data_IF_429326653010
#
_entry.id   IF_429326653010
#
_cell.length_a   1.000
_cell.length_b   1.000
_cell.length_c   1.000
_cell.angle_alpha   90.00
_cell.angle_beta   90.00
_cell.angle_gamma   90.00
#
_symmetry.space_group_name_H-M   'P 1'
#
loop_
_entity.id
_entity.type
_entity.pdbx_description
1 polymer ?
#
# COMPACT_ATOMS: atom_id res chain seq x y z
N UNK A 1 63.75 12.54 -47.05
CA UNK A 1 62.34 12.39 -46.77
C UNK A 1 62.37 10.79 -46.86
N UNK A 2 62.16 9.76 -47.57
CA UNK A 2 61.74 8.86 -46.96
C UNK A 2 62.29 7.66 -46.17
N UNK A 3 63.27 8.34 -45.51
CA UNK A 3 63.87 7.51 -44.03
C UNK A 3 62.78 8.37 -43.09
N UNK A 4 62.91 9.11 -42.82
CA UNK A 4 61.61 10.40 -42.17
C UNK A 4 59.98 9.57 -42.06
N UNK A 5 59.90 9.05 -43.23
CA UNK A 5 58.34 8.42 -43.29
C UNK A 5 58.83 7.05 -42.88
N UNK A 6 59.64 6.35 -43.18
CA UNK A 6 59.53 4.90 -42.59
C UNK A 6 59.85 4.90 -40.83
N UNK A 7 60.19 6.18 -39.88
CA UNK A 7 60.64 6.21 -38.84
C UNK A 7 58.82 6.36 -37.94
N UNK A 8 58.43 7.02 -38.93
CA UNK A 8 57.23 7.86 -38.65
C UNK A 8 55.71 6.62 -38.49
N UNK A 9 55.86 5.76 -40.03
CA UNK A 9 55.30 4.53 -40.00
C UNK A 9 55.68 3.29 -39.03
N UNK A 10 56.83 3.58 -38.93
CA UNK A 10 56.69 2.60 -37.01
C UNK A 10 56.32 2.96 -36.03
N UNK A 11 56.98 4.61 -35.85
CA UNK A 11 55.92 4.92 -34.67
C UNK A 11 54.63 4.68 -34.79
N UNK A 12 53.70 4.86 -35.08
CA UNK A 12 52.41 5.07 -35.58
C UNK A 12 52.06 3.53 -35.57
N UNK A 13 52.72 2.55 -36.10
CA UNK A 13 52.45 1.06 -36.22
C UNK A 13 52.65 0.61 -34.03
N UNK A 14 53.64 1.34 -33.63
CA UNK A 14 53.78 0.67 -32.22
C UNK A 14 52.73 1.91 -31.45
N UNK A 15 52.09 2.90 -31.88
CA UNK A 15 50.85 3.34 -30.92
C UNK A 15 49.61 2.70 -31.68
N UNK A 16 49.18 1.93 -32.51
CA UNK A 16 48.49 1.55 -32.66
C UNK A 16 48.54 -0.29 -32.09
N UNK A 17 49.71 -0.33 -31.80
CA UNK A 17 50.07 -1.88 -31.24
C UNK A 17 49.78 -1.50 -29.64
N UNK A 18 50.05 -0.43 -29.44
CA UNK A 18 49.56 -0.06 -27.84
C UNK A 18 48.12 0.23 -27.57
N UNK A 19 47.63 0.85 -27.97
CA UNK A 19 46.15 1.11 -28.08
C UNK A 19 45.17 0.05 -28.21
N UNK A 20 45.67 -1.48 -29.56
CA UNK A 20 44.97 -2.37 -29.24
C UNK A 20 45.60 -2.86 -27.88
N UNK A 21 46.47 -3.29 -27.45
CA UNK A 21 46.71 -4.16 -26.30
C UNK A 21 46.23 -2.94 -25.13
N UNK A 22 45.89 -1.99 -24.86
CA UNK A 22 45.71 -1.31 -23.54
C UNK A 22 43.87 -1.43 -24.08
N UNK A 23 43.31 -1.70 -25.24
CA UNK A 23 41.64 -1.98 -25.67
C UNK A 23 41.27 -3.57 -25.11
N UNK A 24 42.24 -4.08 -25.54
CA UNK A 24 42.26 -5.85 -25.35
C UNK A 24 42.72 -5.86 -23.42
N UNK A 25 43.00 -5.17 -22.80
CA UNK A 25 43.40 -5.20 -21.71
C UNK A 25 42.15 -3.96 -20.66
N UNK A 26 41.38 -3.92 -21.63
CA UNK A 26 40.42 -3.39 -20.20
C UNK A 26 39.91 -4.59 -19.63
N UNK A 27 40.04 -4.83 -18.85
CA UNK A 27 38.89 -5.48 -17.77
C UNK A 27 37.39 -4.58 -18.19
N UNK A 28 36.56 -5.40 -18.35
CA UNK A 28 34.71 -4.57 -18.54
C UNK A 28 34.57 -4.43 -17.35
N UNK A 29 35.23 -3.05 -16.92
CA UNK A 29 34.73 -2.17 -15.35
C UNK A 29 33.12 -1.85 -15.63
N UNK A 30 32.36 -2.28 -16.69
CA UNK A 30 30.73 -2.17 -16.82
C UNK A 30 30.26 -3.51 -16.32
N UNK A 31 31.42 -4.89 -16.09
CA UNK A 31 30.26 -5.98 -15.93
C UNK A 31 30.96 -6.64 -14.54
N UNK A 32 31.67 -5.78 -14.18
CA UNK A 32 32.13 -6.31 -12.33
C UNK A 32 30.69 -5.77 -11.52
N UNK A 33 29.39 -6.06 -12.10
CA UNK A 33 28.09 -6.49 -10.99
C UNK A 33 28.67 -7.51 -10.16
N UNK A 34 29.45 -7.35 -8.82
CA UNK A 34 29.66 -8.79 -7.93
C UNK A 34 28.00 -8.70 -7.67
N UNK A 35 28.39 -10.10 -7.64
CA UNK A 35 26.72 -10.91 -7.44
C UNK A 35 26.81 -11.18 -6.09
N UNK A 36 27.82 -11.10 -5.19
CA UNK A 36 27.84 -11.16 -4.22
C UNK A 36 26.66 -10.32 -3.19
N UNK A 37 26.29 -11.18 -2.56
CA UNK A 37 25.29 -10.51 -1.47
C UNK A 37 25.90 -9.82 -0.73
N UNK A 38 25.23 -8.22 0.04
CA UNK A 38 26.01 -7.59 0.99
C UNK A 38 25.45 -8.63 2.17
N UNK A 39 24.49 -9.36 2.55
CA UNK A 39 24.56 -9.93 3.47
C UNK A 39 24.15 -11.63 3.04
N UNK A 40 25.14 -12.59 4.55
CA UNK A 40 25.08 -13.86 4.13
C UNK A 40 24.13 -14.63 5.48
N UNK A 41 23.32 -14.45 5.29
CA UNK A 41 22.17 -15.04 6.54
C UNK A 41 22.49 -16.60 6.57
N UNK A 42 22.53 -17.11 5.57
CA UNK A 42 22.33 -18.59 5.43
C UNK A 42 20.55 -19.05 5.26
N UNK A 43 20.88 -20.32 5.91
CA UNK A 43 19.65 -20.62 6.48
C UNK A 43 18.57 -20.19 7.49
N UNK A 44 19.24 -19.33 8.05
CA UNK A 44 18.98 -18.75 9.49
C UNK A 44 17.92 -17.94 8.94
N UNK A 45 16.79 -17.54 10.27
CA UNK A 45 15.78 -17.27 10.33
C UNK A 45 15.63 -16.54 10.84
N UNK A 46 15.23 -14.77 9.97
CA UNK A 46 15.07 -13.58 11.31
C UNK A 46 13.56 -13.56 11.69
N UNK A 47 13.38 -13.19 12.64
CA UNK A 47 12.56 -13.69 13.93
C UNK A 47 12.03 -11.79 14.37
N UNK A 48 13.09 -11.46 14.12
CA UNK A 48 13.20 -10.11 14.79
C UNK A 48 14.15 -9.03 14.05
N UNK A 49 12.92 -7.58 14.35
CA UNK A 49 13.94 -6.70 12.97
C UNK A 49 14.09 -5.39 14.19
N UNK A 50 15.00 -4.93 13.99
CA UNK A 50 15.24 -2.97 14.77
C UNK A 50 15.64 -2.60 13.98
N UNK A 51 15.05 -1.47 13.97
CA UNK A 51 15.25 -0.30 12.76
C UNK A 51 15.71 0.99 13.83
N UNK A 52 16.85 1.69 13.48
CA UNK A 52 17.11 2.44 14.30
C UNK A 52 17.65 4.10 12.95
N UNK A 53 17.04 5.37 13.59
CA UNK A 53 17.16 6.11 12.99
C UNK A 53 18.50 7.18 13.44
N UNK A 54 18.84 8.36 13.27
CA UNK A 54 20.07 9.29 13.70
C UNK A 54 19.80 10.63 14.58
N UNK A 55 18.52 9.82 15.05
CA UNK A 55 17.70 10.51 16.62
C UNK A 55 17.68 9.78 17.76
N UNK A 56 17.64 8.27 17.04
CA UNK A 56 17.70 7.42 18.15
C UNK A 56 16.44 6.87 18.58
N UNK A 57 15.42 6.94 17.46
CA UNK A 57 14.09 6.72 17.38
C UNK A 57 14.27 4.89 16.86
N UNK A 58 13.58 4.43 17.44
CA UNK A 58 14.08 2.92 17.40
C UNK A 58 12.07 2.21 16.81
N UNK A 59 12.38 0.80 16.04
CA UNK A 59 11.53 0.22 15.60
C UNK A 59 11.97 -1.28 15.91
N UNK A 60 10.73 -1.64 16.69
CA UNK A 60 11.08 -3.20 16.69
C UNK A 60 10.42 -4.08 16.03
N UNK A 61 10.15 -4.71 15.34
CA UNK A 61 9.45 -5.70 14.95
C UNK A 61 9.61 -7.09 15.17
N UNK A 62 8.83 -8.18 16.00
CA UNK A 62 9.34 -9.17 15.88
C UNK A 62 7.98 -10.38 15.93
N UNK A 63 8.62 -11.58 15.58
CA UNK A 63 7.37 -12.59 14.94
C UNK A 63 7.02 -13.63 15.83
N UNK A 64 5.85 -13.45 16.19
CA UNK A 64 5.13 -13.86 17.26
C UNK A 64 3.74 -14.81 16.58
N UNK A 65 3.93 -16.56 16.74
CA UNK A 65 3.32 -17.32 16.27
C UNK A 65 3.88 -17.62 14.33
N UNK A 66 2.58 -17.30 13.67
CA UNK A 66 3.23 -17.29 12.61
C UNK A 66 3.23 -15.33 11.72
N UNK A 67 2.82 -14.51 12.57
CA UNK A 67 2.62 -13.42 12.04
C UNK A 67 3.77 -12.57 12.56
N UNK A 68 4.05 -10.82 12.23
CA UNK A 68 4.90 -10.41 12.88
C UNK A 68 3.67 -8.87 13.80
N UNK A 69 4.71 -8.92 14.90
CA UNK A 69 3.67 -7.74 15.90
C UNK A 69 4.95 -6.42 15.71
N UNK A 70 4.32 -5.77 16.57
CA UNK A 70 5.07 -4.68 17.10
C UNK A 70 4.93 -4.18 18.73
N UNK A 71 6.34 -4.97 19.11
CA UNK A 71 6.04 -5.27 20.73
C UNK A 71 5.80 -4.12 21.54
N UNK A 72 6.39 -2.81 20.89
CA UNK A 72 6.49 -1.58 22.11
C UNK A 72 4.90 -1.08 21.63
N UNK A 73 4.29 -1.39 21.04
CA UNK A 73 2.57 -1.44 20.38
C UNK A 73 2.24 -1.97 21.12
N UNK A 74 2.45 -2.56 22.18
CA UNK A 74 1.47 -3.93 22.82
C UNK A 74 0.64 -4.96 22.04
N UNK A 75 2.41 -5.48 21.21
CA UNK A 75 1.80 -6.89 20.34
C UNK A 75 1.38 -6.37 19.05
N UNK A 76 0.71 -5.17 18.81
CA UNK A 76 -0.35 -5.22 17.73
C UNK A 76 0.24 -5.89 16.34
N UNK A 77 -0.60 -6.37 15.60
CA UNK A 77 -0.14 -6.78 14.67
C UNK A 77 0.33 -5.96 13.53
N UNK A 78 1.84 -6.34 12.70
CA UNK A 78 2.11 -5.90 11.80
C UNK A 78 1.18 -5.73 10.41
N UNK A 79 2.14 -5.22 9.20
CA UNK A 79 1.81 -5.52 7.95
C UNK A 79 2.38 -6.33 7.26
N UNK A 80 2.63 -7.87 7.23
CA UNK A 80 3.00 -8.99 7.33
C UNK A 80 3.71 -8.24 5.92
N UNK A 81 3.05 -8.19 4.86
CA UNK A 81 3.38 -8.01 3.14
C UNK A 81 3.99 -6.86 2.90
N UNK A 82 4.62 -5.91 3.75
CA UNK A 82 5.07 -4.85 3.78
C UNK A 82 6.68 -5.50 4.63
N UNK A 83 6.47 -6.22 5.97
CA UNK A 83 8.02 -6.57 6.60
C UNK A 83 8.54 -7.31 5.87
N UNK A 84 7.89 -8.47 4.92
CA UNK A 84 8.58 -9.78 3.84
C UNK A 84 9.28 -9.08 2.59
N UNK A 85 8.59 -7.48 2.21
CA UNK A 85 9.17 -6.72 1.26
C UNK A 85 10.42 -6.13 1.49
N UNK A 86 10.22 -5.78 2.73
CA UNK A 86 11.61 -5.55 3.58
C UNK A 86 12.43 -6.28 3.35
N UNK A 87 12.08 -7.84 4.20
CA UNK A 87 13.57 -8.64 4.45
C UNK A 87 14.14 -8.93 3.02
N UNK A 88 13.08 -9.41 2.19
CA UNK A 88 13.77 -9.54 0.96
C UNK A 88 14.22 -8.74 0.25
N UNK A 89 13.81 -7.58 0.57
CA UNK A 89 14.92 -6.11 -0.31
C UNK A 89 16.54 -6.46 0.64
N UNK A 90 16.27 -6.43 1.63
CA UNK A 90 17.49 -6.87 2.75
C UNK A 90 18.73 -8.02 2.39
N UNK A 91 17.94 -8.75 1.92
CA UNK A 91 18.62 -9.94 1.64
C UNK A 91 19.16 -9.84 0.05
N UNK A 92 18.13 -9.41 -0.72
CA UNK A 92 18.77 -9.01 -2.18
C UNK A 92 19.77 -7.61 -2.16
N UNK A 93 19.93 -7.28 -1.29
CA UNK A 93 21.20 -6.52 -1.42
C UNK A 93 22.56 -7.27 -2.08
N UNK A 94 23.08 -6.45 -3.22
CA UNK A 94 24.39 -7.03 -3.68
C UNK A 94 25.48 -5.49 -3.51
N UNK A 95 26.72 -6.19 -3.13
CA UNK A 95 28.15 -5.54 -2.88
C UNK A 95 28.54 -5.72 -4.57
N UNK A 96 28.50 -3.90 -4.73
CA UNK A 96 29.43 -3.90 -6.41
C UNK A 96 30.97 -3.55 -5.40
N UNK A 97 31.99 -2.82 -6.57
CA UNK A 97 33.05 -2.34 -6.07
C UNK A 97 33.09 -1.46 -5.07
N UNK A 98 33.39 -1.45 -3.99
CA UNK A 98 33.41 -1.03 -2.69
C UNK A 98 34.45 0.44 -2.97
N UNK A 99 33.16 1.75 -2.40
CA UNK A 99 33.53 3.04 -3.02
C UNK A 99 34.49 3.55 -2.10
N UNK A 100 34.44 3.71 -0.86
CA UNK A 100 35.10 3.23 0.15
C UNK A 100 35.64 2.64 1.33
N UNK A 101 36.57 2.17 1.93
CA UNK A 101 36.98 1.73 3.07
C UNK A 101 37.50 2.13 4.30
N UNK A 102 38.08 3.43 4.31
CA UNK A 102 38.36 4.11 5.75
C UNK A 102 37.76 4.67 6.57
N UNK A 103 37.59 4.25 7.79
CA UNK A 103 36.84 4.72 8.60
C UNK A 103 36.37 6.46 8.23
N UNK A 104 37.04 7.18 8.42
CA UNK A 104 36.45 8.81 7.90
C UNK A 104 35.77 8.65 6.86
N UNK A 105 36.08 8.11 5.53
CA UNK A 105 34.76 7.86 4.86
C UNK A 105 33.44 7.42 4.98
N UNK A 106 33.31 6.09 5.80
CA UNK A 106 32.30 5.62 6.55
C UNK A 106 31.63 6.63 7.49
N UNK A 107 32.36 7.36 8.08
CA UNK A 107 31.49 8.93 8.53
C UNK A 107 31.09 9.81 7.72
N UNK A 108 31.93 10.27 6.61
CA UNK A 108 31.42 11.12 5.69
C UNK A 108 30.19 10.48 5.30
N UNK A 109 29.97 9.40 4.81
CA UNK A 109 28.50 8.93 4.00
C UNK A 109 28.02 8.45 5.24
N UNK A 110 28.14 8.57 6.51
CA UNK A 110 26.98 7.89 7.50
C UNK A 110 26.99 6.84 7.40
N UNK A 111 27.72 5.95 7.31
CA UNK A 111 28.14 4.47 7.53
C UNK A 111 28.69 3.43 8.76
N UNK A 112 29.10 4.14 9.53
CA UNK A 112 29.90 4.20 10.80
C UNK A 112 28.81 3.59 12.15
N UNK A 113 29.17 2.97 12.86
CA UNK A 113 28.63 2.56 13.95
C UNK A 113 28.12 4.04 14.77
N UNK A 114 29.09 4.87 14.91
CA UNK A 114 28.37 6.10 15.53
C UNK A 114 27.72 6.99 14.42
N UNK A 115 28.02 7.11 13.20
CA UNK A 115 27.29 8.42 12.25
C UNK A 115 26.19 7.62 10.70
N UNK A 116 24.85 7.01 11.38
CA UNK A 116 24.33 6.67 10.35
C UNK A 116 23.39 7.23 10.56
N UNK A 117 22.24 7.32 8.90
CA UNK A 117 20.50 7.65 8.61
C UNK A 117 20.26 6.79 8.85
N UNK A 118 20.52 5.54 8.81
CA UNK A 118 19.44 4.36 9.20
C UNK A 118 20.17 2.85 9.76
N UNK A 119 20.16 2.50 11.19
CA UNK A 119 20.38 1.27 11.46
C UNK A 119 19.44 -0.07 11.02
N UNK A 120 19.61 -1.01 10.55
CA UNK A 120 19.00 -2.15 10.75
C UNK A 120 19.45 -3.55 11.52
N UNK A 121 19.17 -3.81 12.41
CA UNK A 121 19.76 -5.43 12.75
C UNK A 121 18.72 -6.61 12.60
N UNK A 122 19.15 -7.66 11.97
CA UNK A 122 18.46 -8.72 11.62
C UNK A 122 18.42 -9.54 12.95
N UNK A 123 17.76 -10.28 13.56
CA UNK A 123 18.19 -11.29 14.65
C UNK A 123 17.39 -12.65 14.59
N UNK A 124 17.49 -13.40 15.17
CA UNK A 124 17.17 -14.76 15.62
C UNK A 124 17.26 -14.81 17.15
N UNK A 125 15.93 -14.54 18.10
CA UNK A 125 15.97 -14.75 19.14
C UNK A 125 16.78 -13.49 19.94
N UNK A 126 17.47 -13.59 20.66
CA UNK A 126 18.31 -12.80 21.43
C UNK A 126 19.86 -12.53 20.28
N UNK A 127 20.08 -13.73 19.38
CA UNK A 127 21.48 -13.67 18.35
C UNK A 127 21.20 -12.26 17.16
N UNK A 128 21.97 -11.28 17.05
CA UNK A 128 22.15 -10.32 15.93
C UNK A 128 22.83 -11.68 14.61
N UNK A 129 21.88 -11.50 13.64
CA UNK A 129 22.47 -12.19 12.41
C UNK A 129 23.46 -10.91 11.59
N UNK A 130 23.34 -9.95 11.44
CA UNK A 130 23.95 -9.25 11.01
C UNK A 130 22.90 -7.54 11.21
N UNK A 131 23.79 -6.69 11.24
CA UNK A 131 23.66 -5.50 11.44
C UNK A 131 23.94 -4.42 10.03
N UNK A 132 23.14 -3.81 9.46
CA UNK A 132 23.56 -2.90 8.12
C UNK A 132 23.32 -1.39 8.76
N UNK A 133 24.31 -0.78 8.01
CA UNK A 133 24.22 0.35 8.11
C UNK A 133 24.26 1.74 6.76
N UNK A 134 22.98 2.21 6.74
CA UNK A 134 22.02 2.80 5.52
C UNK A 134 22.61 4.36 5.85
N UNK A 135 23.36 5.35 5.03
CA UNK A 135 23.80 6.78 4.90
C UNK A 135 23.17 7.57 3.69
N UNK A 136 24.39 8.34 3.31
CA UNK A 136 24.31 9.61 2.17
C UNK A 136 23.81 8.70 0.99
N UNK A 137 22.51 9.49 0.19
CA UNK A 137 22.39 9.09 -1.30
C UNK A 137 23.08 9.71 -2.29
N UNK A 138 23.71 8.93 -2.96
CA UNK A 138 23.95 9.25 -4.53
C UNK A 138 23.46 9.81 -5.45
N UNK A 139 22.18 9.10 -5.43
CA UNK A 139 21.17 9.32 -6.33
C UNK A 139 19.91 8.93 -6.11
N UNK A 140 18.50 8.81 -6.80
CA UNK A 140 17.59 8.26 -6.56
C UNK A 140 17.92 6.81 -6.30
N UNK A 141 16.43 6.27 -5.16
CA UNK A 141 16.70 5.35 -4.92
C UNK A 141 17.97 4.39 -5.01
N UNK A 142 19.24 5.04 -4.44
CA UNK A 142 20.27 4.69 -4.20
C UNK A 142 20.49 4.97 -2.75
N UNK A 143 21.52 4.35 -2.19
CA UNK A 143 21.94 4.69 -0.74
C UNK A 143 23.23 4.01 -0.53
N UNK A 144 24.53 4.55 0.33
CA UNK A 144 25.57 4.19 0.70
C UNK A 144 25.20 3.24 1.60
N UNK A 145 25.81 1.98 2.10
CA UNK A 145 25.34 1.02 2.46
C UNK A 145 26.49 0.23 3.26
N UNK A 146 26.63 -0.41 4.15
CA UNK A 146 28.03 -1.21 4.88
C UNK A 146 27.27 -2.16 5.96
N UNK A 147 27.91 -3.30 5.60
CA UNK A 147 27.52 -4.47 6.69
C UNK A 147 28.54 -4.50 7.82
N UNK A 148 28.41 -4.58 8.82
CA UNK A 148 28.82 -3.96 10.33
C UNK A 148 30.69 -5.07 10.52
N UNK A 149 30.53 -6.32 10.09
CA UNK A 149 31.61 -7.33 9.66
C UNK A 149 32.26 -6.74 8.44
N UNK A 150 31.62 -5.83 7.72
CA UNK A 150 32.59 -5.18 6.31
C UNK A 150 33.51 -4.28 6.50
N UNK A 151 34.76 -4.09 6.07
CA UNK A 151 35.10 -2.47 6.38
C UNK A 151 34.71 -1.69 4.86
N UNK A 152 34.09 -2.63 3.81
CA UNK A 152 33.80 -1.90 2.27
C UNK A 152 32.62 -0.85 2.84
N UNK A 153 32.54 0.36 1.62
CA UNK A 153 30.84 1.08 2.19
C UNK A 153 30.47 1.02 0.56
N UNK A 154 29.36 0.65 0.04
CA UNK A 154 29.40 0.28 -0.92
C UNK A 154 27.54 1.05 -1.53
N UNK A 155 27.36 1.23 -2.37
CA UNK A 155 26.42 1.99 -3.55
C UNK A 155 25.35 0.95 -3.53
N UNK A 156 24.22 0.62 -2.89
CA UNK A 156 23.16 0.04 -3.05
C UNK A 156 21.92 0.25 -3.61
N UNK A 157 20.78 -0.74 -4.14
CA UNK A 157 19.81 0.10 -4.68
C UNK A 157 18.51 -0.32 -3.37
N UNK A 158 18.52 0.69 -2.33
CA UNK A 158 17.91 0.69 -1.53
C UNK A 158 17.28 2.16 -0.98
N UNK A 159 15.71 2.40 -0.50
CA UNK A 159 15.33 3.58 0.43
C UNK A 159 15.47 3.53 1.44
N UNK A 160 15.91 5.00 2.33
CA UNK A 160 16.22 4.83 3.80
C UNK A 160 14.66 4.74 4.22
N UNK A 161 13.30 5.51 3.67
CA UNK A 161 12.38 5.10 3.83
C UNK A 161 11.41 4.01 3.88
N UNK A 162 12.29 3.14 3.04
CA UNK A 162 11.88 1.75 3.10
C UNK A 162 11.89 1.07 4.34
N UNK A 163 13.03 1.89 5.81
CA UNK A 163 13.26 1.07 6.80
C UNK A 163 12.62 2.00 7.93
N UNK A 164 11.36 2.55 7.45
CA UNK A 164 10.34 3.40 8.49
C UNK A 164 10.51 3.44 10.00
N UNK A 165 11.08 3.92 10.64
CA UNK A 165 11.58 4.01 12.55
C UNK A 165 10.18 4.12 12.71
N UNK A 166 8.54 4.61 12.60
CA UNK A 166 7.30 5.11 12.73
C UNK A 166 6.87 3.84 12.99
N UNK A 167 6.04 2.76 14.03
CA UNK A 167 5.06 1.99 14.62
C UNK A 167 3.43 2.19 13.38
N UNK A 168 3.45 3.07 13.24
CA UNK A 168 2.20 3.73 12.23
C UNK A 168 2.51 3.41 10.65
N UNK A 169 3.55 3.19 10.25
CA UNK A 169 4.34 2.33 9.17
C UNK A 169 3.97 1.16 8.81
N UNK A 170 3.81 0.29 10.04
CA UNK A 170 4.13 -0.90 10.09
C UNK A 170 2.83 -1.53 10.34
N UNK A 171 1.76 -0.79 11.10
CA UNK A 171 0.64 -1.75 11.74
C UNK A 171 -0.46 -2.18 9.95
N UNK A 172 -0.88 -3.12 10.29
CA UNK A 172 -1.72 -3.85 9.91
C UNK A 172 -3.17 -3.08 9.62
N UNK A 173 -3.43 -2.01 8.63
CA UNK A 173 -4.21 -1.59 8.88
C UNK A 173 -5.41 -1.95 8.13
N UNK A 174 -5.22 -3.11 7.38
CA UNK A 174 -6.61 -3.74 7.07
C UNK A 174 -7.14 -5.11 8.35
N UNK A 175 -6.65 -4.80 9.55
CA UNK A 175 -6.92 -5.35 10.64
C UNK A 175 -8.58 -5.50 11.10
N UNK A 176 -9.32 -4.11 10.54
CA UNK A 176 -10.79 -4.04 10.84
C UNK A 176 -11.43 -4.42 9.85
N UNK A 177 -10.98 -4.98 8.30
CA UNK A 177 -11.79 -5.10 7.31
C UNK A 177 -12.38 -6.52 7.69
N UNK A 178 -13.72 -6.55 7.27
CA UNK A 178 -14.54 -7.77 7.15
C UNK A 178 -14.52 -8.22 5.89
N UNK A 179 -14.21 -9.75 5.50
CA UNK A 179 -15.01 -9.92 4.26
C UNK A 179 -16.38 -9.91 3.89
N UNK A 180 -16.78 -9.04 3.03
CA UNK A 180 -18.24 -9.01 2.40
C UNK A 180 -19.27 -9.92 2.60
N UNK A 181 -18.49 -11.20 2.63
CA UNK A 181 -19.64 -12.34 2.41
C UNK A 181 -19.57 -13.21 3.89
N UNK A 182 -18.90 -12.55 4.97
CA UNK A 182 -18.85 -12.67 6.47
C UNK A 182 -19.94 -12.09 6.99
N UNK A 183 -20.02 -10.83 6.62
CA UNK A 183 -21.51 -10.11 7.15
C UNK A 183 -22.63 -10.54 6.86
N UNK A 184 -23.57 -10.97 8.01
CA UNK A 184 -24.76 -11.50 8.43
C UNK A 184 -25.97 -11.16 8.74
N UNK A 185 -25.44 -9.47 9.61
CA UNK A 185 -25.92 -8.78 9.78
C UNK A 185 -25.67 -7.74 9.82
N UNK A 186 -26.44 -6.01 10.14
CA UNK A 186 -25.67 -4.72 10.09
C UNK A 186 -26.96 -4.52 10.81
N UNK A 187 -26.70 -3.81 12.45
CA UNK A 187 -28.03 -3.76 12.91
C UNK A 187 -27.41 -1.83 13.39
N UNK A 188 -28.26 -1.00 13.30
CA UNK A 188 -28.08 0.46 13.25
C UNK A 188 -29.01 1.05 14.04
N UNK A 189 -29.11 2.25 14.37
CA UNK A 189 -30.45 2.85 15.22
C UNK A 189 -31.49 2.60 14.96
N UNK A 190 -32.71 1.75 15.09
CA UNK A 190 -33.78 1.25 14.83
C UNK A 190 -33.98 0.47 13.23
N UNK A 191 -32.86 -0.04 12.61
CA UNK A 191 -32.64 -0.67 11.61
C UNK A 191 -31.82 -2.10 11.65
N UNK A 192 -32.26 -3.17 10.81
CA UNK A 192 -31.38 -4.34 11.00
C UNK A 192 -31.45 -4.74 9.84
N UNK A 193 -30.21 -4.54 8.42
CA UNK A 193 -30.15 -5.27 7.80
C UNK A 193 -29.91 -6.38 7.98
N UNK A 194 -30.24 -7.37 7.26
CA UNK A 194 -30.10 -8.85 7.18
C UNK A 194 -29.60 -9.89 5.91
N UNK A 195 -28.77 -9.96 5.85
CA UNK A 195 -28.53 -11.26 4.11
C UNK A 195 -29.31 -12.06 3.84
N UNK A 196 -29.79 -12.14 2.78
CA UNK A 196 -30.22 -12.95 2.31
C UNK A 196 -29.57 -14.05 2.12
N UNK A 197 -30.05 -15.63 2.27
CA UNK A 197 -29.22 -16.60 1.95
C UNK A 197 -28.99 -16.76 0.21
N UNK A 198 -27.87 -16.29 -0.02
CA UNK A 198 -27.59 -16.37 -2.08
C UNK A 198 -28.70 -17.62 -2.39
N UNK A 199 -29.63 -17.68 -3.40
CA UNK A 199 -30.02 -18.81 -3.73
C UNK A 199 -28.56 -19.43 -4.32
N UNK A 200 -28.21 -20.12 -4.31
CA UNK A 200 -26.79 -21.30 -4.96
C UNK A 200 -27.26 -21.61 -6.27
N UNK A 201 -27.95 -20.77 -7.25
CA UNK A 201 -28.17 -21.38 -8.52
C UNK A 201 -26.64 -21.49 -9.05
N UNK A 202 -25.90 -22.82 -8.43
CA UNK A 202 -25.11 -23.73 -9.52
C UNK A 202 -25.00 -22.66 -11.13
N UNK A 203 -23.86 -21.94 -10.98
CA UNK A 203 -23.59 -21.44 -12.35
C UNK A 203 -22.64 -22.44 -12.89
N UNK A 204 -23.74 -22.99 -14.07
CA UNK A 204 -22.63 -24.58 -14.72
C UNK A 204 -21.40 -24.30 -15.16
N UNK A 205 -20.21 -24.95 -15.04
CA UNK A 205 -19.02 -24.65 -15.78
C UNK A 205 -19.00 -24.00 -17.49
N UNK A 206 -18.50 -23.08 -17.53
CA UNK A 206 -19.13 -22.33 -18.74
C UNK A 206 -19.10 -21.15 -19.52
N UNK A 207 -19.18 -20.31 -18.78
CA UNK A 207 -18.87 -18.97 -19.18
C UNK A 207 -18.03 -17.88 -18.71
N UNK A 208 -16.79 -17.85 -18.93
CA UNK A 208 -15.88 -16.76 -18.73
C UNK A 208 -16.27 -15.78 -19.61
N UNK A 209 -16.57 -14.86 -18.11
CA UNK A 209 -16.69 -13.52 -19.16
C UNK A 209 -18.05 -12.82 -18.52
N UNK A 210 -18.04 -12.52 -17.15
CA UNK A 210 -18.44 -11.64 -16.22
C UNK A 210 -18.11 -11.69 -14.65
N UNK A 211 -17.56 -11.00 -14.06
CA UNK A 211 -17.50 -11.24 -12.76
C UNK A 211 -18.68 -10.09 -12.36
N UNK A 212 -19.67 -10.77 -12.10
CA UNK A 212 -20.86 -10.04 -11.69
C UNK A 212 -20.61 -10.96 -10.24
N UNK A 213 -20.09 -10.10 -9.14
CA UNK A 213 -20.09 -10.17 -7.54
C UNK A 213 -21.89 -10.01 -7.68
N UNK A 214 -22.16 -11.68 -7.66
CA UNK A 214 -23.64 -12.01 -6.75
C UNK A 214 -23.89 -10.51 -5.53
N UNK A 215 -24.21 -9.72 -6.20
CA UNK A 215 -24.91 -8.30 -4.83
C UNK A 215 -25.19 -8.99 -3.86
N UNK A 216 -25.28 -9.61 -2.52
CA UNK A 216 -26.27 -9.97 -1.99
C UNK A 216 -27.23 -9.32 -1.39
N UNK A 217 -28.12 -10.22 -1.51
CA UNK A 217 -29.78 -9.15 -1.41
C UNK A 217 -29.87 -9.37 0.30
N UNK A 218 -30.25 -7.99 0.42
CA UNK A 218 -30.41 -7.24 2.44
C UNK A 218 -31.56 -7.07 2.34
N UNK A 219 -32.43 -7.54 3.74
CA UNK A 219 -33.75 -7.55 3.88
C UNK A 219 -33.99 -6.96 5.13
N UNK A 220 -35.02 -6.15 5.40
CA UNK A 220 -35.07 -5.71 7.09
C UNK A 220 -36.07 -6.07 7.58
N UNK A 221 -36.22 -6.56 8.68
CA UNK A 221 -37.24 -7.25 9.60
C UNK A 221 -38.95 -5.74 9.44
N UNK A 222 -38.83 -5.16 10.03
CA UNK A 222 -39.36 -3.79 9.85
C UNK A 222 -39.35 -2.80 9.57
N UNK A 223 -40.28 -2.86 7.90
CA UNK A 223 -40.34 -1.90 6.93
C UNK A 223 -42.14 -1.28 7.32
N UNK A 224 -41.97 0.01 7.39
CA UNK A 224 -43.05 0.77 6.81
C UNK A 224 -43.77 0.11 5.43
N UNK A 225 -45.02 0.24 5.35
CA UNK A 225 -45.87 -0.50 4.11
C UNK A 225 -45.68 0.42 3.37
N UNK A 226 -45.03 0.03 1.85
CA UNK A 226 -44.41 0.63 0.85
C UNK A 226 -42.71 1.17 0.67
N UNK A 227 -42.24 0.74 2.22
CA UNK A 227 -40.72 0.93 2.25
C UNK A 227 -39.95 -0.49 1.78
N UNK A 228 -38.40 -0.18 1.12
CA UNK A 228 -38.04 -1.38 0.23
C UNK A 228 -36.76 -0.87 0.72
N UNK A 229 -35.49 -1.81 0.58
CA UNK A 229 -33.79 -1.87 0.76
C UNK A 229 -33.67 -1.19 -0.44
N UNK A 230 -33.11 -0.23 0.03
CA UNK A 230 -31.69 0.46 -1.56
C UNK A 230 -30.46 -0.57 -1.49
N UNK A 231 -30.58 -2.28 -2.37
CA UNK A 231 -29.91 -2.66 -2.29
C UNK A 231 -28.34 -2.65 -2.50
N UNK A 232 -28.33 -1.28 -3.43
CA UNK A 232 -27.18 -0.37 -4.10
C UNK A 232 -26.19 0.25 -3.06
N UNK A 233 -27.39 1.04 -1.80
CA UNK A 233 -26.85 1.53 -1.16
C UNK A 233 -26.45 0.54 0.15
N UNK A 234 -27.28 -0.25 0.40
CA UNK A 234 -26.35 -1.69 1.53
C UNK A 234 -25.52 -1.78 0.72
N UNK A 235 -25.14 -2.16 -0.15
CA UNK A 235 -23.75 -3.22 -0.65
C UNK A 235 -22.75 -1.47 -0.47
N UNK A 236 -23.00 -0.96 -0.55
CA UNK A 236 -22.07 0.44 -0.62
C UNK A 236 -21.82 0.24 0.75
N UNK A 237 -22.51 0.44 1.87
CA UNK A 237 -22.18 0.49 2.96
C UNK A 237 -21.42 -0.72 3.79
N UNK A 238 -21.63 -2.39 3.18
CA UNK A 238 -20.90 -3.45 3.15
C UNK A 238 -19.31 -3.13 2.34
N UNK A 239 -19.78 -2.65 1.39
CA UNK A 239 -17.95 -2.52 0.80
C UNK A 239 -17.24 -1.06 1.82
N UNK A 240 -17.73 -0.26 2.25
CA UNK A 240 -16.88 0.50 3.00
C UNK A 240 -16.67 -0.09 4.44
N UNK A 241 -17.07 -0.96 5.03
CA UNK A 241 -17.22 -1.75 6.53
C UNK A 241 -16.03 -2.73 5.98
N UNK A 242 -16.04 -3.37 4.72
CA UNK A 242 -15.00 -4.53 3.93
C UNK A 242 -13.82 -3.94 4.11
N UNK A 243 -13.53 -2.59 3.23
CA UNK A 243 -12.65 -1.91 2.91
C UNK A 243 -12.31 -0.82 4.29
N UNK A 244 -12.72 -0.46 5.33
CA UNK A 244 -12.50 -0.50 6.75
C UNK A 244 -10.71 -0.33 7.10
N UNK A 245 -9.93 0.89 6.88
CA UNK A 245 -8.98 1.12 6.98
C UNK A 245 -8.82 2.17 8.54
N UNK A 246 -7.85 2.45 9.22
CA UNK A 246 -7.21 3.21 9.84
C UNK A 246 -6.21 4.11 9.48
N UNK A 247 -5.91 5.18 9.87
CA UNK A 247 -4.82 5.91 9.97
C UNK A 247 -3.70 5.40 10.78
N UNK A 248 -4.07 5.23 12.57
CA UNK A 248 -3.14 4.98 13.31
C UNK A 248 -3.95 4.42 14.57
N UNK A 249 -3.26 3.76 15.29
CA UNK A 249 -3.84 3.16 16.66
C UNK A 249 -3.19 4.13 17.45
N UNK A 250 -4.28 4.79 18.70
CA UNK A 250 -4.15 5.80 19.48
C UNK A 250 -3.97 4.95 20.90
N UNK A 251 -3.73 3.55 20.93
CA UNK A 251 -3.40 2.80 22.24
C UNK A 251 -4.56 2.28 22.92
N UNK A 252 -4.73 1.76 24.15
CA UNK A 252 -5.86 1.87 24.60
C UNK A 252 -6.13 2.28 25.43
N UNK A 253 -5.91 3.28 26.10
CA UNK A 253 -6.50 4.43 27.10
C UNK A 253 -7.80 4.78 26.61
N UNK A 254 -9.14 5.08 27.40
CA UNK A 254 -9.54 5.99 26.22
C UNK A 254 -10.41 7.26 27.16
N UNK A 255 -9.92 8.33 26.29
CA UNK A 255 -9.76 9.44 26.67
C UNK A 255 -11.18 10.66 26.62
N UNK A 256 -11.67 11.54 26.80
CA UNK A 256 -12.74 12.10 26.60
C UNK A 256 -13.22 12.70 25.59
N UNK A 257 -11.61 13.14 25.15
CA UNK A 257 -11.68 13.77 23.36
C UNK A 257 -11.67 12.79 22.52
N UNK A 258 -12.06 11.72 22.89
CA UNK A 258 -12.18 10.37 21.61
C UNK A 258 -13.57 10.84 21.32
N UNK A 259 -14.86 11.69 22.10
CA UNK A 259 -15.91 11.47 21.55
C UNK A 259 -17.08 10.34 21.57
N UNK A 260 -16.18 9.31 22.74
CA UNK A 260 -17.55 8.17 22.18
C UNK A 260 -18.65 7.87 23.40
N UNK A 261 -18.34 8.75 24.38
CA UNK A 261 -19.24 9.13 25.26
C UNK A 261 -20.98 9.35 24.46
N UNK A 262 -20.75 10.00 23.40
CA UNK A 262 -21.70 10.46 22.58
C UNK A 262 -21.45 9.90 20.64
N UNK A 263 -21.31 8.71 20.52
CA UNK A 263 -20.66 8.46 19.39
C UNK A 263 -21.83 9.10 18.45
N UNK A 264 -21.07 8.98 17.08
CA UNK A 264 -21.78 9.99 16.45
C UNK A 264 -22.42 8.85 15.06
N UNK A 265 -22.02 7.68 15.03
CA UNK A 265 -22.19 5.99 15.04
C UNK A 265 -22.29 4.70 15.54
N UNK A 266 -22.90 4.13 16.01
CA UNK A 266 -23.01 3.14 16.47
C UNK A 266 -23.75 2.09 15.53
N UNK A 267 -22.76 1.11 14.91
CA UNK A 267 -23.40 -0.59 14.13
C UNK A 267 -22.69 -1.46 14.69
N UNK A 268 -23.58 -2.43 15.28
CA UNK A 268 -23.37 -4.01 15.25
C UNK A 268 -23.52 -5.12 14.50
N UNK A 269 -22.28 -5.54 13.93
CA UNK A 269 -22.21 -6.71 12.97
C UNK A 269 -22.43 -7.52 13.79
N UNK A 270 -22.78 -8.58 12.93
CA UNK A 270 -22.83 -10.28 13.46
C UNK A 270 -22.12 -10.67 12.06
N UNK A 271 -21.81 -11.50 12.48
CA UNK A 271 -20.25 -12.28 11.86
C UNK A 271 -20.03 -13.79 12.49
N UNK A 272 -20.41 -14.72 11.89
CA UNK A 272 -20.27 -16.00 12.42
C UNK A 272 -21.14 -16.09 13.33
N UNK A 273 -22.56 -15.64 13.06
CA UNK A 273 -22.96 -16.12 14.87
C UNK A 273 -22.39 -15.30 15.98
N UNK A 274 -21.14 -14.41 15.94
CA UNK A 274 -20.64 -13.51 17.03
C UNK A 274 -20.62 -11.86 16.71
N UNK A 275 -21.10 -11.22 17.65
CA UNK A 275 -21.63 -9.80 17.56
C UNK A 275 -20.33 -8.79 17.56
N UNK A 276 -20.29 -7.45 17.01
CA UNK A 276 -19.23 -7.05 16.83
C UNK A 276 -19.88 -5.65 17.28
N UNK A 277 -19.72 -4.49 18.24
CA UNK A 277 -19.97 -3.14 18.08
C UNK A 277 -19.00 -2.20 17.46
N UNK A 278 -18.91 -1.60 16.79
CA UNK A 278 -18.48 -0.49 16.13
C UNK A 278 -18.98 1.10 16.71
N UNK A 279 -18.33 1.74 17.69
CA UNK A 279 -18.68 2.39 17.92
C UNK A 279 -17.32 4.08 17.28
N UNK A 280 -18.03 4.81 16.87
CA UNK A 280 -17.33 6.25 16.16
C UNK A 280 -17.59 7.29 16.78
N UNK A 281 -17.31 7.69 17.39
CA UNK A 281 -16.82 9.19 17.99
C UNK A 281 -16.24 10.33 16.66
N UNK A 282 -16.54 11.80 17.06
CA UNK A 282 -16.05 12.51 16.16
C UNK A 282 -14.57 13.09 17.27
N UNK A 283 -13.52 13.77 16.94
CA UNK A 283 -12.61 13.95 17.81
C UNK A 283 -12.87 15.81 17.39
N UNK A 284 -12.85 16.28 18.77
CA UNK A 284 -12.76 18.08 19.45
C UNK A 284 -11.56 18.53 18.32
N UNK A 285 -10.24 18.13 18.42
CA UNK A 285 -9.24 18.71 17.65
C UNK A 285 -8.91 18.97 16.45
N UNK A 286 -9.28 17.59 15.61
CA UNK A 286 -9.49 17.60 13.70
C UNK A 286 -10.47 17.05 13.87
N UNK A 287 -10.98 17.57 12.12
CA UNK A 287 -11.87 16.24 11.42
C UNK A 287 -12.02 14.81 11.65
N UNK A 288 -10.81 14.31 12.52
CA UNK A 288 -10.99 12.94 12.00
C UNK A 288 -11.99 12.34 13.32
N UNK A 289 -11.96 10.76 13.28
CA UNK A 289 -12.65 10.05 14.21
C UNK A 289 -12.20 9.17 14.60
N UNK A 290 -12.53 8.40 15.66
CA UNK A 290 -12.01 7.72 16.95
C UNK A 290 -13.25 6.33 16.57
N UNK A 291 -12.43 5.13 16.14
CA UNK A 291 -13.16 4.30 16.35
C UNK A 291 -12.76 3.30 17.45
N UNK A 292 -14.05 2.51 18.00
CA UNK A 292 -13.58 1.82 19.23
C UNK A 292 -14.34 0.49 18.39
N UNK A 293 -14.29 -0.74 18.88
CA UNK A 293 -14.32 -2.13 18.17
C UNK A 293 -14.36 -3.15 19.18
N UNK A 294 -15.84 -3.70 19.88
CA UNK A 294 -16.07 -4.70 21.23
C UNK A 294 -14.68 -5.67 21.34
N UNK A 295 -14.36 -6.07 20.38
CA UNK A 295 -13.30 -7.16 20.51
C UNK A 295 -11.68 -6.66 20.89
N UNK A 296 -11.47 -5.74 20.61
CA UNK A 296 -10.34 -4.87 20.32
C UNK A 296 -10.11 -3.97 21.86
N UNK A 297 -9.45 -3.91 22.10
CA UNK A 297 -8.85 -2.49 23.73
C UNK A 297 -8.37 -1.38 22.52
N UNK A 298 -8.08 -1.58 21.94
CA UNK A 298 -7.27 -0.42 20.83
C UNK A 298 -8.22 0.71 20.80
N UNK A 299 -7.97 1.86 20.24
CA UNK A 299 -8.80 2.98 19.57
C UNK A 299 -8.19 3.32 18.14
N UNK A 300 -8.94 3.64 17.26
CA UNK A 300 -8.61 3.66 16.18
C UNK A 300 -9.11 5.03 15.47
N UNK A 301 -7.78 5.57 15.08
CA UNK A 301 -8.27 7.05 14.32
C UNK A 301 -8.64 6.91 12.79
N UNK A 302 -9.27 7.41 12.55
CA UNK A 302 -10.18 7.14 10.93
C UNK A 302 -9.92 8.60 10.56
N UNK A 303 -9.45 8.80 9.59
CA UNK A 303 -9.52 9.63 8.99
C UNK A 303 -11.07 10.28 8.60
N UNK A 304 -10.65 11.84 8.50
CA UNK A 304 -12.82 12.71 8.41
C UNK A 304 -12.96 11.88 7.18
N UNK A 305 -12.94 11.87 6.16
CA UNK A 305 -13.66 11.60 5.41
C UNK A 305 -14.02 10.05 5.14
N UNK A 306 -13.41 9.59 5.36
CA UNK A 306 -13.71 7.98 5.84
C UNK A 306 -14.54 7.82 6.99
N UNK A 307 -14.75 8.85 8.08
CA UNK A 307 -15.62 8.71 9.08
C UNK A 307 -17.13 9.11 8.87
N UNK A 308 -17.31 10.16 7.58
CA UNK A 308 -18.36 11.11 7.16
C UNK A 308 -18.73 10.33 6.09
N UNK A 309 -18.37 9.44 5.56
CA UNK A 309 -18.77 8.31 4.02
C UNK A 309 -19.71 7.09 4.90
N UNK A 310 -18.96 7.07 6.00
CA UNK A 310 -19.80 5.89 7.03
C UNK A 310 -21.35 6.16 7.72
N UNK A 311 -20.59 7.06 8.35
CA UNK A 311 -22.13 7.51 8.66
C UNK A 311 -23.05 8.35 7.52
N UNK A 312 -22.80 8.77 6.48
CA UNK A 312 -23.57 8.59 5.52
C UNK A 312 -24.17 7.78 5.14
N UNK A 313 -23.42 6.81 4.54
CA UNK A 313 -23.75 5.82 3.84
C UNK A 313 -24.34 4.96 5.14
N UNK A 314 -24.51 4.77 6.50
CA UNK A 314 -25.21 4.36 7.29
C UNK A 314 -27.09 4.62 7.86
N UNK A 315 -27.25 6.08 6.87
CA UNK A 315 -28.41 6.58 7.25
C UNK A 315 -29.26 6.09 7.08
N UNK A 316 -30.61 5.97 7.63
CA UNK A 316 -31.97 5.49 7.54
C UNK A 316 -32.08 5.88 5.74
N UNK A 317 -31.98 7.17 5.51
CA UNK A 317 -32.24 7.86 4.16
C UNK A 317 -31.54 7.44 3.04
N UNK A 318 -31.07 6.87 3.00
CA UNK A 318 -29.65 5.99 2.40
C UNK A 318 -30.18 4.45 2.02
N UNK A 319 -30.49 3.43 2.84
CA UNK A 319 -30.77 2.80 3.18
C UNK A 319 -32.09 2.01 2.73
N UNK A 320 -33.34 2.80 2.56
CA UNK A 320 -34.74 2.56 2.37
C UNK A 320 -35.06 3.97 1.61
N UNK A 321 -35.98 3.53 0.79
CA UNK A 321 -36.36 4.08 -0.12
C UNK A 321 -37.89 3.97 -0.11
N UNK A 322 -38.89 4.58 0.07
CA UNK A 322 -40.47 5.04 -0.44
C UNK A 322 -40.48 4.54 -1.82
N UNK A 323 -41.72 3.80 -1.50
CA UNK A 323 -42.42 3.08 -2.91
C UNK A 323 -42.48 3.87 -4.22
N UNK A 324 -42.71 5.49 -3.35
CA UNK A 324 -42.99 6.37 -4.20
C UNK A 324 -41.81 6.97 -5.53
N UNK A 325 -40.87 6.54 -4.95
CA UNK A 325 -39.08 7.07 -5.62
C UNK A 325 -38.92 6.18 -6.98
N UNK A 326 -39.65 4.93 -6.97
CA UNK A 326 -39.42 4.23 -8.37
C UNK A 326 -40.12 4.16 -9.46
N UNK A 327 -40.82 5.13 -9.38
CA UNK A 327 -42.09 5.19 -10.57
C UNK A 327 -41.59 5.84 -11.35
N UNK A 328 -40.03 6.45 -11.21
CA UNK A 328 -40.39 7.47 -11.85
C UNK A 328 -38.83 8.11 -12.99
N UNK A 329 -39.16 6.79 -13.53
CA UNK A 329 -37.87 6.56 -14.54
C UNK A 329 -38.65 5.67 -16.05
N UNK A 330 -39.35 6.52 -16.50
CA UNK A 330 -39.67 5.79 -17.40
C UNK A 330 -41.49 6.07 -18.26
N UNK A 331 -41.19 7.43 -18.48
CA UNK A 331 -42.34 8.01 -19.52
C UNK A 331 -41.02 8.39 -20.69
N UNK A 332 -41.45 6.91 -21.71
CA UNK A 332 -40.94 6.93 -22.66
C UNK A 332 -42.20 7.84 -23.53
N UNK A 333 -42.19 9.08 -24.10
CA UNK A 333 -42.52 9.52 -25.18
C UNK A 333 -42.66 8.28 -26.21
N UNK A 334 -43.85 8.31 -27.29
CA UNK A 334 -43.74 7.58 -28.16
C UNK A 334 -42.81 8.33 -29.63
N UNK A 335 -42.23 7.38 -30.46
CA UNK A 335 -41.59 8.20 -31.16
C UNK A 335 -42.60 8.80 -32.40
N UNK A 336 -42.44 9.87 -32.65
CA UNK A 336 -43.22 11.13 -33.51
C UNK A 336 -42.74 10.36 -35.10
N UNK A 337 -43.47 9.75 -35.55
CA UNK A 337 -42.98 9.52 -37.25
C UNK A 337 -42.64 10.66 -38.10
N UNK A 338 -41.18 10.22 -38.44
CA UNK A 338 -40.95 11.27 -39.65
C UNK A 338 -41.25 11.26 -40.71
N UNK A 339 -42.45 12.32 -41.53
CA UNK A 339 -43.09 12.12 -42.47
C UNK A 339 -41.98 12.65 -42.96
N UNK A 340 -41.88 11.85 -44.65
CA UNK A 340 -40.67 11.90 -45.61
C UNK A 340 -40.84 13.54 -46.31
N UNK A 341 -39.82 14.21 -46.80
CA UNK A 341 -39.25 14.97 -47.18
C UNK A 341 -38.49 14.92 -48.70
N UNK A 342 -38.80 15.01 -49.79
CA UNK A 342 -38.20 14.64 -50.79
C UNK A 342 -36.72 14.98 -50.92
N UNK A 343 -35.97 14.27 -52.03
CA UNK A 343 -35.21 14.89 -53.11
C UNK A 343 -35.06 15.45 -54.15
N UNK A 344 -34.25 16.77 -54.05
CA UNK A 344 -34.21 17.29 -55.01
C UNK A 344 -32.57 17.83 -54.99
N UNK A 345 -31.57 17.31 -55.52
CA UNK A 345 -30.54 17.78 -56.67
C UNK A 345 -29.88 19.02 -56.72
N UNK A 346 -28.74 18.60 -57.05
CA UNK A 346 -27.37 19.43 -57.73
C UNK A 346 -26.37 20.27 -56.58
N UNK A 347 -25.32 19.49 -56.98
CA UNK A 347 -24.01 20.17 -57.76
C UNK A 347 -23.42 21.57 -57.24
N UNK A 348 -22.20 21.74 -57.06
CA UNK A 348 -21.21 21.89 -57.39
C UNK A 348 -20.45 23.26 -56.76
N UNK A 349 -18.95 22.89 -56.79
CA UNK A 349 -17.52 23.19 -56.95
C UNK A 349 -16.94 24.17 -55.37
N UNK A 350 -15.85 23.07 -54.92
CA UNK A 350 -14.80 23.36 -55.28
C UNK A 350 -13.91 24.96 -54.83
N UNK A 351 -13.21 24.53 -54.35
CA UNK A 351 -11.79 25.06 -54.41
C UNK A 351 -11.24 26.29 -52.95
N UNK A 352 -10.52 26.17 -52.41
CA UNK A 352 -9.30 27.27 -51.77
C UNK A 352 -8.79 26.99 -50.19
N UNK A 353 -7.79 26.20 -50.23
CA UNK A 353 -6.11 26.98 -50.04
C UNK A 353 -5.95 28.16 -49.12
N UNK A 354 -5.62 27.02 -47.78
CA UNK A 354 -4.31 27.71 -47.96
C UNK A 354 -3.80 28.87 -46.97
N UNK A 355 -3.19 28.48 -45.86
CA UNK A 355 -1.80 29.83 -44.70
C UNK A 355 -2.79 30.49 -43.69
N UNK A 356 -1.70 30.38 -42.99
CA UNK A 356 -0.98 30.61 -42.30
C UNK A 356 -1.48 32.02 -41.02
N UNK A 357 -0.99 31.78 -39.51
CA UNK A 357 0.35 31.17 -39.35
C UNK A 357 0.13 30.39 -37.87
#
# INVERSE_FOLDING_TARGET
MQKTIGVLVILLAVQLSLALGMSFSRPDLATARSDTPLLDLGDRRVDRLTIEDSENSQLVLARQGDGWVLPESGDFPADEAKVDVLLDRLKGLQRGLAVATSEGAMRRFKVSDDAFERRVVLAQGDEALATLYFGTSPGMRRVHARAQDDDGVYVVEFGVHDAAVRAEDWEDKTLLAIPPAEIETISLAGLTLKRLPGDGSDAAPGQAGKQTTAEADWTVESLAEGESVNQVNAGALVGKLSGLRFASVLGSEAKPEYGLEQPELVIVLTRKGEQFDYALGKRDKDQDYVLKVSHRDEYFRLPGHTGDALIKAAGRDQLIVAASDTAGGGDGAPPEQLESMPTDGTQDLVKGAAREE
#
